data_IF_313244896089
#
_entry.id   IF_313244896089
#
_cell.length_a   1.000
_cell.length_b   1.000
_cell.length_c   1.000
_cell.angle_alpha   90.00
_cell.angle_beta   90.00
_cell.angle_gamma   90.00
#
_symmetry.space_group_name_H-M   'P 1'
#
loop_
_entity.id
_entity.type
_entity.pdbx_description
1 polymer ?
#
# COMPACT_ATOMS: atom_id res chain seq x y z
N UNK A 1 -47.01 37.51 -58.07
CA UNK A 1 -45.79 38.06 -58.28
C UNK A 1 -44.89 37.62 -56.66
N UNK A 2 -44.57 36.67 -57.25
CA UNK A 2 -43.57 36.09 -55.66
C UNK A 2 -42.13 36.91 -55.02
N UNK A 3 -42.30 37.99 -54.90
CA UNK A 3 -41.13 38.89 -54.95
C UNK A 3 -39.86 38.04 -53.78
N UNK A 4 -38.89 37.68 -54.35
CA UNK A 4 -37.62 36.55 -54.15
C UNK A 4 -36.63 38.08 -53.45
N UNK A 5 -37.19 37.70 -51.71
CA UNK A 5 -36.29 38.03 -50.67
C UNK A 5 -34.67 37.49 -50.92
N UNK A 6 -33.63 38.19 -51.65
CA UNK A 6 -32.88 37.79 -51.23
C UNK A 6 -32.09 39.19 -50.74
N UNK A 7 -31.66 38.26 -49.53
CA UNK A 7 -30.83 39.32 -48.16
C UNK A 7 -29.44 39.15 -48.73
N UNK A 8 -29.13 40.34 -48.96
CA UNK A 8 -27.63 40.25 -49.45
C UNK A 8 -26.90 39.76 -47.89
N UNK A 9 -25.67 38.97 -48.55
CA UNK A 9 -24.97 38.41 -47.59
C UNK A 9 -25.51 37.82 -46.01
N UNK A 10 -25.59 36.43 -46.67
CA UNK A 10 -25.67 35.48 -45.32
C UNK A 10 -24.13 34.84 -45.64
N UNK A 11 -23.13 35.89 -44.91
CA UNK A 11 -22.01 35.36 -44.10
C UNK A 11 -22.63 34.67 -42.76
N UNK A 12 -22.90 33.60 -42.37
CA UNK A 12 -22.76 32.77 -41.35
C UNK A 12 -22.00 33.33 -40.46
N UNK A 13 -22.49 34.32 -39.38
CA UNK A 13 -21.77 34.82 -38.56
C UNK A 13 -20.54 33.70 -38.25
N UNK A 14 -19.52 33.88 -39.00
CA UNK A 14 -18.25 33.12 -38.80
C UNK A 14 -18.31 32.40 -37.30
N UNK A 15 -18.13 31.20 -36.97
CA UNK A 15 -18.27 30.39 -35.88
C UNK A 15 -17.03 30.88 -35.20
N UNK A 16 -16.81 31.76 -34.46
CA UNK A 16 -15.64 32.31 -33.93
C UNK A 16 -15.16 31.55 -33.00
N UNK A 17 -14.12 30.45 -32.64
CA UNK A 17 -13.44 29.70 -32.23
C UNK A 17 -13.56 30.61 -30.45
N UNK A 18 -14.13 30.60 -29.48
CA UNK A 18 -13.93 31.55 -28.79
C UNK A 18 -13.17 30.61 -27.94
N UNK A 19 -11.87 30.87 -27.84
CA UNK A 19 -10.38 29.90 -27.14
C UNK A 19 -10.59 30.37 -25.52
N UNK A 20 -10.18 29.31 -24.84
CA UNK A 20 -10.75 29.28 -23.12
C UNK A 20 -9.39 30.43 -22.50
N UNK A 21 -9.75 31.80 -21.49
CA UNK A 21 -8.46 32.65 -21.18
C UNK A 21 -8.99 32.21 -19.74
N UNK A 22 -7.66 32.25 -19.34
CA UNK A 22 -7.82 32.18 -17.71
C UNK A 22 -6.63 33.52 -17.02
N UNK A 23 -7.37 33.96 -15.84
CA UNK A 23 -7.05 35.34 -14.97
C UNK A 23 -5.78 34.99 -14.56
N UNK A 24 -4.73 36.15 -14.41
CA UNK A 24 -3.60 36.06 -13.28
C UNK A 24 -3.95 35.04 -12.16
N UNK A 25 -2.70 34.58 -12.07
CA UNK A 25 -2.75 33.92 -10.75
C UNK A 25 -2.69 34.39 -9.31
N UNK A 26 -3.43 34.15 -8.51
CA UNK A 26 -3.33 34.16 -7.14
C UNK A 26 -1.98 34.21 -6.35
N UNK A 27 -1.57 34.58 -5.42
CA UNK A 27 -0.71 34.79 -4.67
C UNK A 27 -0.37 33.55 -3.98
N UNK A 28 0.75 32.84 -4.00
CA UNK A 28 1.22 31.29 -3.63
C UNK A 28 0.61 31.49 -2.30
N UNK A 29 0.02 30.33 -1.65
CA UNK A 29 -0.38 30.20 -0.53
C UNK A 29 0.72 29.63 0.73
N UNK A 30 0.80 29.95 1.85
CA UNK A 30 1.88 29.68 2.93
C UNK A 30 1.78 28.62 2.58
N UNK A 31 3.73 28.02 2.45
CA UNK A 31 4.24 26.48 2.46
C UNK A 31 3.82 25.60 3.59
N UNK A 32 3.49 25.01 3.01
CA UNK A 32 2.70 23.79 3.98
C UNK A 32 3.06 22.47 3.76
N UNK A 33 2.94 21.16 4.68
CA UNK A 33 3.17 19.96 4.92
C UNK A 33 2.17 19.40 5.38
N UNK A 34 1.28 18.11 5.07
CA UNK A 34 0.49 17.62 5.62
C UNK A 34 -0.42 18.05 6.13
N UNK A 35 -0.74 19.32 6.24
CA UNK A 35 -1.82 21.07 6.40
C UNK A 35 -1.20 21.36 7.40
N UNK A 36 -0.07 21.35 8.05
CA UNK A 36 0.46 22.22 8.56
C UNK A 36 2.07 23.26 8.10
N UNK A 37 1.96 24.29 9.07
CA UNK A 37 3.20 25.05 8.78
C UNK A 37 4.05 25.28 9.32
N UNK A 38 4.20 24.45 9.92
CA UNK A 38 5.08 24.17 11.12
C UNK A 38 5.78 22.96 11.16
N UNK A 39 7.22 22.98 11.70
CA UNK A 39 7.36 21.17 11.75
C UNK A 39 8.63 20.83 10.75
N UNK A 40 8.33 21.32 9.59
CA UNK A 40 9.04 21.03 8.30
C UNK A 40 9.89 22.06 8.18
N UNK A 41 10.83 20.96 6.64
CA UNK A 41 11.90 22.01 6.49
C UNK A 41 11.34 22.06 5.32
N UNK A 42 10.77 21.07 4.19
CA UNK A 42 10.43 20.76 2.78
C UNK A 42 8.67 21.04 2.87
N UNK A 43 8.36 21.68 1.95
CA UNK A 43 6.57 21.67 2.25
C UNK A 43 6.19 21.42 0.84
N UNK A 44 5.06 21.83 0.48
CA UNK A 44 4.31 22.29 -0.74
C UNK A 44 3.03 23.55 -0.76
N UNK A 45 3.36 24.64 -1.99
CA UNK A 45 2.80 25.97 -1.89
C UNK A 45 2.04 25.67 -3.00
N UNK A 46 0.66 26.27 -3.24
CA UNK A 46 0.03 26.54 -4.21
C UNK A 46 -0.69 27.55 -4.84
N UNK A 47 -1.08 27.69 -5.87
CA UNK A 47 -1.74 28.57 -6.25
C UNK A 47 -2.47 28.38 -7.35
N UNK A 48 -3.55 29.46 -7.48
CA UNK A 48 -5.05 29.19 -8.32
C UNK A 48 -5.24 30.22 -8.76
N UNK A 49 -5.84 29.97 -10.39
CA UNK A 49 -6.73 31.26 -11.23
C UNK A 49 -7.50 30.46 -11.65
N UNK A 50 -8.48 31.57 -12.01
CA UNK A 50 -10.04 31.34 -12.64
C UNK A 50 -10.07 31.62 -14.16
N UNK A 51 -11.47 30.95 -14.55
CA UNK A 51 -11.36 31.13 -15.72
C UNK A 51 -12.28 31.99 -16.04
N UNK A 52 -11.94 33.13 -17.17
CA UNK A 52 -12.30 34.11 -17.52
C UNK A 52 -13.31 33.98 -18.29
N UNK A 53 -12.84 33.23 -19.52
CA UNK A 53 -13.77 33.01 -20.66
C UNK A 53 -13.48 31.52 -20.98
N UNK A 54 -14.94 30.98 -20.60
CA UNK A 54 -14.87 29.40 -21.30
C UNK A 54 -14.87 28.61 -23.07
N UNK A 55 -14.05 28.13 -23.67
CA UNK A 55 -14.02 27.91 -24.65
C UNK A 55 -15.70 27.59 -25.50
N UNK A 56 -15.69 27.96 -26.38
CA UNK A 56 -16.79 27.16 -27.52
C UNK A 56 -16.52 25.77 -27.61
N UNK A 57 -17.05 25.53 -28.40
CA UNK A 57 -16.99 23.61 -29.01
C UNK A 57 -15.86 23.81 -29.61
N UNK A 58 -15.07 24.39 -30.69
CA UNK A 58 -13.92 24.70 -31.63
C UNK A 58 -13.00 25.34 -31.08
N UNK A 59 -13.30 26.38 -29.85
CA UNK A 59 -11.93 26.63 -28.63
C UNK A 59 -11.01 25.65 -28.06
N UNK A 60 -10.17 25.88 -27.71
CA UNK A 60 -9.07 25.52 -27.36
C UNK A 60 -9.32 25.15 -25.57
N UNK A 61 -8.87 23.82 -24.86
CA UNK A 61 -9.25 23.74 -23.75
C UNK A 61 -8.57 24.49 -22.99
N UNK A 62 -9.08 24.86 -21.72
CA UNK A 62 -9.05 25.30 -21.02
C UNK A 62 -7.15 25.26 -19.85
N UNK A 63 -6.35 26.33 -19.74
CA UNK A 63 -5.11 25.62 -19.18
C UNK A 63 -5.18 25.12 -18.17
N UNK A 64 -4.35 24.66 -16.82
CA UNK A 64 -4.75 24.39 -14.83
C UNK A 64 -4.96 25.38 -14.69
N UNK A 65 -6.24 25.57 -13.68
CA UNK A 65 -6.25 26.36 -12.54
C UNK A 65 -5.92 26.49 -11.40
N UNK A 66 -4.86 24.91 -11.21
CA UNK A 66 -3.99 24.80 -10.55
C UNK A 66 -2.90 24.64 -10.35
N UNK A 67 -2.16 25.43 -9.80
CA UNK A 67 -0.41 24.72 -9.15
C UNK A 67 0.32 24.36 -8.15
N UNK A 68 0.95 23.59 -8.00
CA UNK A 68 1.57 23.10 -6.80
C UNK A 68 3.39 23.02 -6.81
N UNK A 69 3.87 24.28 -5.95
CA UNK A 69 5.19 23.95 -5.98
C UNK A 69 5.94 23.27 -4.49
N UNK A 70 6.82 22.53 -4.74
CA UNK A 70 7.88 22.11 -3.70
C UNK A 70 8.45 24.08 -3.00
N UNK A 71 8.58 23.90 -1.43
CA UNK A 71 8.98 25.30 -0.90
C UNK A 71 10.02 24.77 -0.06
N UNK A 72 11.04 25.58 0.28
CA UNK A 72 11.75 25.26 1.62
C UNK A 72 11.59 26.29 2.68
N UNK A 73 11.50 26.05 4.39
CA UNK A 73 11.42 26.83 4.97
C UNK A 73 12.25 26.67 6.14
N UNK A 74 11.85 27.31 6.93
CA UNK A 74 13.17 27.17 8.38
C UNK A 74 11.78 26.19 9.35
N UNK A 75 12.94 25.28 9.73
CA UNK A 75 12.07 24.79 10.66
C UNK A 75 11.90 25.27 11.94
N UNK A 76 10.45 25.45 11.99
CA UNK A 76 9.85 26.18 13.38
C UNK A 76 9.49 24.96 14.18
N UNK A 77 9.55 24.45 15.81
CA UNK A 77 8.66 24.22 16.22
C UNK A 77 7.38 24.48 16.84
N UNK A 78 6.31 23.19 15.76
CA UNK A 78 4.86 23.13 16.48
C UNK A 78 4.51 23.06 18.09
N UNK A 79 4.01 24.36 18.22
CA UNK A 79 3.61 24.22 19.92
C UNK A 79 2.32 23.29 19.52
N UNK A 80 2.27 21.95 19.86
CA UNK A 80 1.38 21.23 20.15
C UNK A 80 0.62 21.28 21.05
N UNK A 81 -0.94 21.58 20.54
CA UNK A 81 -1.86 21.00 21.55
C UNK A 81 -1.86 19.89 21.82
N UNK A 82 -1.72 19.07 22.61
CA UNK A 82 -2.07 17.98 23.88
C UNK A 82 -2.31 16.77 23.41
N UNK A 83 -2.16 16.34 22.31
CA UNK A 83 -2.35 14.77 22.14
C UNK A 83 -1.56 14.14 21.06
N UNK A 84 -0.95 13.28 22.12
CA UNK A 84 -0.17 12.50 21.20
C UNK A 84 0.67 11.84 21.93
N UNK A 85 0.06 11.51 23.55
CA UNK A 85 1.64 10.43 24.18
C UNK A 85 0.75 9.25 24.79
N UNK A 86 -0.13 8.87 24.21
CA UNK A 86 -0.73 7.19 24.07
C UNK A 86 -0.14 6.17 23.40
N UNK A 87 1.13 6.00 23.04
CA UNK A 87 1.49 4.43 22.26
C UNK A 87 2.99 4.22 22.60
N UNK A 88 4.03 4.96 23.30
CA UNK A 88 5.46 4.80 23.63
C UNK A 88 4.83 3.02 24.59
N UNK A 89 4.32 2.79 25.45
CA UNK A 89 4.16 2.34 26.55
C UNK A 89 3.62 1.07 26.03
N UNK A 90 2.40 0.99 25.33
CA UNK A 90 1.99 -0.21 24.22
C UNK A 90 2.87 -0.61 23.45
N UNK A 91 3.21 -0.39 22.70
CA UNK A 91 4.46 -0.56 21.84
C UNK A 91 5.71 -1.42 23.02
N UNK A 92 6.33 -0.83 23.82
CA UNK A 92 7.04 -1.54 25.01
C UNK A 92 6.78 -2.84 25.33
N UNK A 93 5.22 -3.01 25.73
CA UNK A 93 4.49 -3.93 26.36
C UNK A 93 4.40 -5.16 25.29
N UNK A 94 4.21 -4.88 24.07
CA UNK A 94 4.40 -5.64 22.52
C UNK A 94 5.80 -6.11 22.40
N UNK A 95 6.33 -5.48 22.30
CA UNK A 95 8.12 -6.24 22.29
C UNK A 95 8.36 -7.17 23.31
N UNK A 96 8.27 -6.62 24.81
CA UNK A 96 8.56 -7.57 25.56
C UNK A 96 7.84 -8.67 25.86
N UNK A 97 6.10 -8.95 25.12
CA UNK A 97 5.58 -9.85 25.25
C UNK A 97 5.87 -10.87 24.30
N UNK A 98 6.62 -10.42 22.90
CA UNK A 98 6.67 -11.54 21.94
C UNK A 98 8.14 -12.24 22.15
N UNK A 99 9.05 -11.30 22.90
CA UNK A 99 10.65 -11.64 23.57
C UNK A 99 10.30 -12.97 24.36
N UNK A 100 9.26 -12.84 25.36
CA UNK A 100 8.70 -14.02 26.19
C UNK A 100 8.17 -15.14 25.71
N UNK A 101 7.46 -15.09 24.87
CA UNK A 101 7.04 -15.87 24.00
C UNK A 101 7.91 -17.25 23.13
N UNK A 102 8.86 -16.15 22.95
CA UNK A 102 10.04 -17.02 22.10
C UNK A 102 10.74 -17.80 22.33
N UNK A 103 11.66 -16.99 23.44
CA UNK A 103 12.14 -17.46 24.85
C UNK A 103 11.44 -19.27 25.25
N UNK A 104 10.53 -19.03 25.62
CA UNK A 104 9.23 -20.18 26.17
C UNK A 104 9.38 -21.04 25.20
N UNK A 105 9.03 -20.83 23.71
CA UNK A 105 9.16 -22.14 22.59
C UNK A 105 10.62 -23.04 22.48
N UNK A 106 11.52 -22.15 22.56
CA UNK A 106 12.82 -22.75 22.44
C UNK A 106 13.27 -23.73 23.71
N UNK A 107 12.65 -23.03 24.65
CA UNK A 107 13.14 -24.30 25.85
C UNK A 107 12.07 -25.28 25.82
N UNK A 108 11.04 -25.48 25.21
CA UNK A 108 10.29 -26.84 24.74
C UNK A 108 10.85 -27.14 23.79
N UNK A 109 11.30 -26.83 22.86
CA UNK A 109 11.74 -27.24 21.98
C UNK A 109 13.15 -27.76 22.19
N UNK A 110 13.69 -27.58 23.46
CA UNK A 110 15.10 -28.11 23.61
C UNK A 110 14.74 -29.17 24.70
N UNK A 111 13.64 -29.28 25.17
CA UNK A 111 13.33 -30.25 25.85
C UNK A 111 12.94 -31.37 25.47
N UNK A 112 12.42 -30.88 24.47
CA UNK A 112 11.29 -32.10 23.60
C UNK A 112 12.63 -32.76 22.82
N UNK A 113 13.80 -31.94 22.38
CA UNK A 113 15.13 -32.63 21.58
C UNK A 113 15.52 -33.52 22.36
N UNK A 114 16.00 -33.29 24.01
CA UNK A 114 16.25 -34.13 24.54
C UNK A 114 15.43 -35.29 24.89
N UNK A 115 14.40 -35.30 25.61
CA UNK A 115 13.62 -36.70 25.54
C UNK A 115 13.51 -37.38 24.64
N UNK A 116 13.80 -36.71 23.41
CA UNK A 116 14.16 -38.18 21.90
C UNK A 116 14.97 -38.18 21.48
N UNK A 117 16.26 -37.72 21.84
CA UNK A 117 17.50 -38.44 22.24
C UNK A 117 17.67 -39.74 23.43
N UNK A 118 16.95 -39.19 24.43
CA UNK A 118 17.22 -40.47 25.48
C UNK A 118 16.29 -41.83 24.65
N UNK A 119 15.26 -41.31 24.18
CA UNK A 119 14.18 -42.45 23.87
C UNK A 119 14.75 -43.41 22.51
N UNK A 120 15.69 -42.81 21.70
CA UNK A 120 16.59 -43.21 20.75
C UNK A 120 17.42 -44.00 21.20
N UNK A 121 18.47 -43.91 22.75
CA UNK A 121 19.63 -44.63 23.35
C UNK A 121 19.15 -45.37 24.08
N UNK A 122 17.52 -45.49 24.60
CA UNK A 122 16.71 -46.41 25.21
C UNK A 122 16.33 -47.73 23.88
N UNK A 123 15.99 -47.20 23.20
CA UNK A 123 15.44 -48.04 21.69
C UNK A 123 17.13 -48.80 21.05
N UNK A 124 17.83 -48.11 21.42
CA UNK A 124 19.25 -48.91 20.81
C UNK A 124 19.97 -49.83 21.51
N UNK A 125 19.32 -49.77 22.77
CA UNK A 125 20.14 -50.80 23.94
C UNK A 125 18.87 -52.24 24.19
N UNK A 126 17.99 -51.99 23.34
CA UNK A 126 17.17 -53.00 23.04
C UNK A 126 17.36 -54.51 22.27
N UNK A 127 18.42 -53.74 21.34
CA UNK A 127 18.22 -55.10 20.54
C UNK A 127 19.40 -56.36 21.34
N UNK A 128 18.96 -57.68 21.06
CA UNK A 128 20.07 -59.01 21.31
C UNK A 128 20.12 -58.76 19.87
N UNK A 129 21.74 -59.11 19.66
CA UNK A 129 22.41 -60.06 18.62
C UNK A 129 22.24 -61.43 18.68
N UNK A 130 20.68 -61.71 17.58
CA UNK A 130 20.40 -63.13 17.10
C UNK A 130 21.03 -63.53 16.24
N UNK A 131 21.85 -64.46 16.07
CA UNK A 131 22.52 -65.33 14.94
C UNK A 131 21.42 -66.22 14.22
N UNK A 132 21.55 -66.44 13.08
CA UNK A 132 21.61 -67.40 11.67
C UNK A 132 20.49 -68.45 12.01
N UNK A 133 19.15 -68.89 10.80
CA UNK A 133 18.80 -69.80 10.03
C UNK A 133 18.67 -71.71 10.50
N UNK A 134 17.56 -72.24 9.52
CA UNK A 134 17.14 -71.93 8.43
C UNK A 134 15.53 -73.53 8.42
N UNK A 135 14.87 -73.46 7.52
CA UNK A 135 14.20 -74.33 7.04
C UNK A 135 12.59 -74.05 7.32
N UNK A 136 12.02 -73.97 5.57
CA UNK A 136 11.29 -75.15 4.85
C UNK A 136 10.16 -75.24 5.41
N UNK A 137 9.01 -74.77 4.26
CA UNK A 137 8.24 -75.51 3.29
C UNK A 137 6.70 -75.94 3.45
N UNK A 138 5.30 -75.40 3.14
CA UNK A 138 5.18 -75.68 1.86
C UNK A 138 3.34 -75.52 1.57
N UNK A 139 3.12 -74.58 0.52
CA UNK A 139 1.93 -74.83 -0.41
C UNK A 139 0.72 -74.98 0.36
N UNK A 140 -0.36 -74.47 -0.53
CA UNK A 140 -1.17 -74.28 -1.71
C UNK A 140 -1.99 -73.16 -1.65
N UNK A 141 -2.38 -73.03 -3.04
CA UNK A 141 -3.11 -71.98 -3.66
C UNK A 141 -4.81 -73.05 -4.17
N UNK A 142 -5.38 -71.87 -4.86
CA UNK A 142 -6.25 -70.97 -5.31
C UNK A 142 -7.53 -70.82 -5.15
N UNK A 143 -8.47 -69.78 -5.36
CA UNK A 143 -9.40 -69.49 -6.44
C UNK A 143 -9.71 -68.21 -6.33
N UNK A 144 -9.40 -67.73 -7.45
CA UNK A 144 -11.15 -66.53 -8.49
C UNK A 144 -12.32 -66.29 -7.73
N UNK A 145 -12.24 -64.96 -8.31
CA UNK A 145 -13.84 -65.00 -8.97
C UNK A 145 -13.69 -63.33 -8.88
N UNK A 146 -13.46 -62.43 -10.22
CA UNK A 146 -14.34 -61.36 -10.24
C UNK A 146 -15.65 -60.72 -10.72
N UNK A 147 -16.11 -59.73 -10.51
CA UNK A 147 -17.03 -59.22 -11.35
C UNK A 147 -16.83 -57.39 -11.12
#
# INVERSE_FOLDING_TARGET
MYTKIHWPGSACPMFVAVHCEASEWSPWSPCTKKGKTCGFKRGNEVRVREIVQHPSARGNPCPATSESRKCMVQRKRCQKEGKGKKNREEKRKKSNKDESKESRQESKGRAARRQNREQRENNNKTQPKKRKAPSKEQSLAPVDTAQ
#
